data_IF_083057531876
#
_entry.id   IF_083057531876
#
_cell.length_a   1.000
_cell.length_b   1.000
_cell.length_c   1.000
_cell.angle_alpha   90.00
_cell.angle_beta   90.00
_cell.angle_gamma   90.00
#
_symmetry.space_group_name_H-M   'P 1'
#
loop_
_entity.id
_entity.type
_entity.pdbx_description
1 polymer ?
#
# COMPACT_ATOMS: atom_id res chain seq x y z
N UNK A 1 37.02 -1.07 -27.16
CA UNK A 1 36.91 -0.33 -26.37
C UNK A 1 35.19 0.15 -26.25
N UNK A 2 34.67 -0.44 -25.48
CA UNK A 2 33.32 -0.23 -25.23
C UNK A 2 32.26 0.56 -25.60
N UNK A 3 30.79 0.78 -25.96
CA UNK A 3 29.76 1.66 -25.54
C UNK A 3 29.62 1.56 -23.90
N UNK A 4 29.42 2.97 -23.42
CA UNK A 4 29.14 2.24 -22.39
C UNK A 4 27.29 2.51 -22.41
N UNK A 5 27.13 0.87 -21.81
CA UNK A 5 25.72 0.53 -21.18
C UNK A 5 25.16 1.02 -20.37
N UNK A 6 24.80 2.62 -20.52
CA UNK A 6 24.07 2.92 -18.92
C UNK A 6 22.04 2.75 -19.47
N UNK A 7 21.66 1.71 -19.02
CA UNK A 7 19.61 2.11 -18.56
C UNK A 7 19.72 2.35 -17.65
N UNK A 8 20.04 4.26 -17.31
CA UNK A 8 19.51 4.88 -16.76
C UNK A 8 17.74 5.14 -17.48
N UNK A 9 17.19 3.89 -16.80
CA UNK A 9 15.72 3.93 -17.29
C UNK A 9 14.78 4.57 -15.74
N UNK A 10 15.25 5.82 -15.59
CA UNK A 10 14.39 6.81 -14.62
C UNK A 10 13.22 7.17 -15.72
N UNK A 11 12.90 6.47 -16.43
CA UNK A 11 11.89 7.26 -16.91
C UNK A 11 10.48 7.59 -15.68
N UNK A 12 10.66 8.74 -15.27
CA UNK A 12 9.37 9.26 -14.25
C UNK A 12 8.52 9.07 -15.23
N UNK A 13 7.44 8.47 -15.05
CA UNK A 13 6.12 8.12 -15.03
C UNK A 13 5.43 9.91 -14.53
N UNK A 14 5.76 10.44 -15.32
CA UNK A 14 5.26 11.66 -15.70
C UNK A 14 4.02 11.47 -16.18
N UNK A 15 2.72 10.50 -15.93
CA UNK A 15 1.30 10.00 -16.82
C UNK A 15 0.55 10.85 -15.74
N UNK A 16 0.32 12.46 -16.18
CA UNK A 16 -1.28 13.33 -16.23
C UNK A 16 -1.65 12.86 -14.36
N UNK A 17 -1.58 14.10 -13.76
CA UNK A 17 -2.42 14.05 -12.67
C UNK A 17 -3.84 14.41 -12.95
N UNK A 18 -5.11 13.88 -13.73
CA UNK A 18 -6.28 13.39 -13.88
C UNK A 18 -6.45 12.53 -14.09
N UNK A 19 -6.46 11.67 -13.63
CA UNK A 19 -7.38 10.08 -13.28
C UNK A 19 -7.51 10.24 -11.84
N UNK A 20 -8.44 10.73 -11.15
CA UNK A 20 -9.03 11.13 -10.10
C UNK A 20 -8.52 10.11 -8.80
N UNK A 21 -7.58 10.61 -8.29
CA UNK A 21 -7.28 10.45 -6.78
C UNK A 21 -7.82 9.00 -6.58
N UNK A 22 -7.56 8.18 -6.87
CA UNK A 22 -7.61 6.53 -5.99
C UNK A 22 -6.55 6.15 -5.67
N UNK A 23 -5.06 6.54 -6.28
CA UNK A 23 -3.97 6.17 -5.67
C UNK A 23 -3.18 6.38 -4.70
N UNK A 24 -3.11 5.91 -3.89
CA UNK A 24 -2.25 5.70 -2.36
C UNK A 24 -1.20 5.36 -2.03
N UNK A 25 -0.27 6.69 -1.94
CA UNK A 25 1.29 6.80 -1.83
C UNK A 25 1.98 6.70 -0.50
N UNK A 26 3.26 6.03 -0.56
CA UNK A 26 3.66 5.74 0.94
C UNK A 26 3.65 7.08 1.28
N UNK A 27 4.05 8.38 0.71
CA UNK A 27 4.16 9.67 0.99
C UNK A 27 2.84 10.20 1.88
N UNK A 28 2.09 10.00 1.49
CA UNK A 28 0.69 10.23 1.99
C UNK A 28 0.53 9.58 3.57
N UNK A 29 1.35 8.48 3.86
CA UNK A 29 1.37 7.67 4.65
C UNK A 29 1.96 7.85 5.94
N UNK A 30 3.09 8.21 5.94
CA UNK A 30 4.16 8.46 6.79
C UNK A 30 4.66 8.56 7.93
N UNK A 31 2.98 8.81 8.53
CA UNK A 31 2.88 8.00 10.03
C UNK A 31 2.75 6.08 10.41
N UNK A 32 2.23 6.09 9.40
CA UNK A 32 1.79 4.19 9.18
C UNK A 32 3.40 3.39 8.80
N UNK A 33 3.82 2.68 10.08
CA UNK A 33 4.65 1.70 10.29
C UNK A 33 4.84 0.83 8.72
N UNK A 34 6.18 0.28 8.40
CA UNK A 34 6.45 -0.31 7.27
C UNK A 34 5.26 -1.58 6.90
N UNK A 35 5.57 -2.73 8.09
CA UNK A 35 4.22 -3.49 8.54
C UNK A 35 2.82 -3.15 8.05
N UNK A 36 2.33 -2.00 8.61
CA UNK A 36 1.24 -1.33 8.33
C UNK A 36 0.76 -0.91 6.90
N UNK A 37 1.64 0.11 6.11
CA UNK A 37 1.68 -0.10 4.87
C UNK A 37 1.67 -1.29 4.24
N UNK A 38 2.50 -1.86 4.32
CA UNK A 38 2.52 -3.30 3.44
C UNK A 38 0.90 -3.82 3.89
N UNK A 39 0.43 -4.12 4.80
CA UNK A 39 -1.00 -4.53 5.32
C UNK A 39 -2.17 -3.56 4.76
N UNK A 40 -2.02 -2.44 4.69
CA UNK A 40 -3.25 -1.83 3.69
C UNK A 40 -2.52 -1.79 1.74
N UNK A 41 -1.51 -1.95 1.33
CA UNK A 41 -1.20 -2.40 0.07
C UNK A 41 -1.57 -3.91 0.21
N UNK A 42 -1.76 -4.90 0.41
CA UNK A 42 -2.64 -6.48 0.49
C UNK A 42 -4.39 -5.83 0.76
N UNK A 43 -4.91 -5.26 1.91
CA UNK A 43 -5.79 -4.65 2.16
C UNK A 43 -6.49 -4.00 0.56
N UNK A 44 -5.95 -3.50 0.21
CA UNK A 44 -6.03 -2.58 -1.03
C UNK A 44 -6.72 -3.88 -2.55
N UNK A 45 -5.35 -4.92 -2.31
CA UNK A 45 -6.32 -6.25 -3.22
C UNK A 45 -7.30 -6.57 -2.80
N UNK A 46 -7.48 -6.86 -1.58
CA UNK A 46 -8.88 -7.34 -1.62
C UNK A 46 -10.14 -6.39 -1.60
N UNK A 47 -10.38 -5.10 -1.29
CA UNK A 47 -11.35 -4.24 -1.15
C UNK A 47 -11.00 -2.99 -2.63
N UNK A 48 -10.22 -2.95 -3.31
CA UNK A 48 -9.95 -1.96 -3.95
C UNK A 48 -9.10 -1.22 -3.46
N UNK A 49 -8.20 -0.48 -4.33
CA UNK A 49 -7.83 0.73 -3.85
C UNK A 49 -8.47 1.76 -3.48
N UNK A 50 -9.21 2.03 -4.53
CA UNK A 50 -10.17 2.97 -4.21
C UNK A 50 -11.01 3.05 -2.51
N UNK A 51 -11.28 1.76 -2.02
CA UNK A 51 -12.16 1.99 -0.86
C UNK A 51 -10.67 2.17 0.29
N UNK A 52 -9.73 1.59 -0.02
CA UNK A 52 -8.58 1.82 0.96
C UNK A 52 -8.51 3.30 0.80
N UNK A 53 -8.26 4.27 -0.17
CA UNK A 53 -7.94 5.35 -0.56
C UNK A 53 -9.72 6.38 0.13
N UNK A 54 -10.64 5.68 -0.13
CA UNK A 54 -11.46 6.63 0.73
C UNK A 54 -11.62 6.31 2.20
N UNK A 55 -11.06 5.34 2.37
CA UNK A 55 -10.96 4.87 4.13
C UNK A 55 -10.06 5.90 4.73
N UNK A 56 -8.66 5.95 4.18
CA UNK A 56 -7.55 6.97 4.41
C UNK A 56 -7.97 8.38 4.59
N UNK A 57 -8.89 8.65 3.70
CA UNK A 57 -9.44 10.30 3.63
C UNK A 57 -10.63 10.62 4.85
N UNK A 58 -11.45 9.41 5.13
CA UNK A 58 -12.08 9.79 6.01
C UNK A 58 -11.62 9.32 7.41
N UNK A 59 -10.67 8.65 7.96
CA UNK A 59 -10.44 7.81 9.35
C UNK A 59 -8.97 9.03 9.64
N UNK A 60 -9.27 8.90 11.04
CA UNK A 60 -7.64 9.74 11.69
C UNK A 60 -7.04 9.10 11.58
N UNK A 61 -5.73 9.32 11.60
CA UNK A 61 -4.30 8.77 11.66
C UNK A 61 -4.31 7.31 12.50
N UNK A 62 -4.63 7.56 13.78
CA UNK A 62 -5.07 6.60 14.85
C UNK A 62 -6.36 5.46 14.27
N UNK A 63 -6.76 5.63 13.53
CA UNK A 63 -8.20 4.88 13.43
C UNK A 63 -7.32 3.74 12.11
N UNK A 64 -6.87 4.94 11.37
CA UNK A 64 -5.61 3.72 10.13
C UNK A 64 -4.91 2.76 10.34
N UNK A 65 -4.23 3.12 11.80
CA UNK A 65 -3.47 2.21 12.19
C UNK A 65 -4.05 1.18 13.15
N UNK A 66 -5.66 1.54 13.57
CA UNK A 66 -6.47 0.57 13.90
C UNK A 66 -6.79 -0.61 12.65
N UNK A 67 -7.20 -0.09 11.53
CA UNK A 67 -7.47 -0.83 10.36
C UNK A 67 -6.45 -1.80 9.95
N UNK A 68 -5.15 -1.02 10.04
CA UNK A 68 -3.90 -2.01 9.39
C UNK A 68 -3.53 -3.28 10.34
N UNK A 69 -3.32 -2.50 11.94
CA UNK A 69 -3.55 -4.24 12.77
C UNK A 69 -4.42 -4.86 12.76
N UNK A 70 -5.45 -4.63 12.57
CA UNK A 70 -7.09 -5.49 12.98
C UNK A 70 -6.56 -5.92 11.49
N UNK A 71 -5.92 -5.91 10.20
CA UNK A 71 -6.07 -6.80 8.81
C UNK A 71 -4.43 -7.72 9.12
N UNK A 72 -3.78 -6.92 10.18
CA UNK A 72 -2.48 -8.14 10.33
C UNK A 72 -2.71 -9.52 11.32
N UNK A 73 -3.73 -8.76 12.23
CA UNK A 73 -4.40 -9.78 13.09
C UNK A 73 -4.64 -11.05 12.53
N UNK A 74 -5.99 -10.21 11.57
CA UNK A 74 -6.48 -11.20 10.77
C UNK A 74 -5.93 -12.36 10.16
N UNK A 75 -4.91 -11.96 9.32
CA UNK A 75 -4.18 -12.74 8.53
C UNK A 75 -3.48 -13.16 8.93
N UNK A 76 -2.79 -13.04 10.18
CA UNK A 76 -1.64 -14.04 10.53
C UNK A 76 -2.69 -14.85 11.13
N UNK A 77 -3.87 -15.46 11.40
CA UNK A 77 -4.60 -16.53 11.71
C UNK A 77 -4.89 -17.05 10.83
N UNK A 78 -5.21 -16.77 9.85
CA UNK A 78 -5.17 -16.89 8.57
C UNK A 78 -4.28 -17.72 8.03
N UNK A 79 -3.18 -16.97 8.25
CA UNK A 79 -2.02 -17.98 8.07
C UNK A 79 -1.06 -18.72 8.85
N UNK A 80 -1.63 -18.56 10.08
CA UNK A 80 -1.51 -19.92 11.00
C UNK A 80 -2.14 -20.95 10.93
N UNK A 81 -3.63 -21.08 10.95
CA UNK A 81 -3.93 -22.03 9.92
C UNK A 81 -4.14 -23.17 9.00
N UNK A 82 -3.18 -21.88 8.02
CA UNK A 82 -2.91 -22.49 6.69
C UNK A 82 -1.46 -23.54 6.95
N UNK A 83 -0.92 -22.99 8.12
CA UNK A 83 0.16 -23.63 8.35
C UNK A 83 0.74 -24.72 8.75
N UNK A 84 -1.04 -25.04 9.37
CA UNK A 84 -1.27 -26.35 10.13
C UNK A 84 -1.36 -27.69 9.57
N UNK A 85 -1.57 -27.75 8.15
CA UNK A 85 -1.78 -29.30 7.02
C UNK A 85 -0.80 -29.85 7.01
#
# INVERSE_FOLDING_TARGET
MGPEDLPVDVSMSTGNPTTGATHVAREDCLHLADPEWEALQRLSTVIGEAAVATMLRTLSPTEQHGVALGFIMKEQRETATRATV
#
